data_IF_232872616978
#
_entry.id   IF_232872616978
#
_cell.length_a   1.000
_cell.length_b   1.000
_cell.length_c   1.000
_cell.angle_alpha   90.00
_cell.angle_beta   90.00
_cell.angle_gamma   90.00
#
_symmetry.space_group_name_H-M   'P 1'
#
loop_
_entity.id
_entity.type
_entity.pdbx_description
1 polymer ?
#
# COMPACT_ATOMS: atom_id res chain seq x y z
N UNK A 1 0.83 -2.40 -15.81
CA UNK A 1 -0.67 -2.14 -14.74
C UNK A 1 -1.33 -0.71 -14.42
N UNK A 2 -2.38 -0.48 -15.52
CA UNK A 2 -3.45 0.67 -15.31
C UNK A 2 -4.25 0.79 -14.56
N UNK A 3 -4.59 1.82 -14.21
CA UNK A 3 -5.68 1.96 -13.53
C UNK A 3 -7.07 1.12 -13.19
N UNK A 4 -7.25 0.94 -14.92
CA UNK A 4 -8.12 0.58 -15.46
C UNK A 4 -8.37 -1.51 -15.42
N UNK A 5 -7.15 -1.77 -14.77
CA UNK A 5 -7.10 -3.26 -14.32
C UNK A 5 -7.57 -3.57 -13.13
N UNK A 6 -8.07 -2.14 -12.41
CA UNK A 6 -8.81 -2.58 -11.32
C UNK A 6 -10.54 -2.58 -11.13
N UNK A 7 -10.84 -3.11 -10.27
CA UNK A 7 -12.41 -3.36 -10.12
C UNK A 7 -12.51 -1.47 -9.91
N UNK A 8 -14.02 -1.17 -10.21
CA UNK A 8 -14.64 -0.27 -9.68
C UNK A 8 -14.06 0.23 -8.50
N UNK A 9 -14.74 -0.75 -7.01
CA UNK A 9 -14.18 -0.64 -5.89
C UNK A 9 -12.79 -0.16 -5.53
N UNK A 10 -12.02 -0.70 -6.04
CA UNK A 10 -10.19 -0.97 -5.92
C UNK A 10 -9.73 0.17 -6.36
N UNK A 11 -10.08 0.80 -7.35
CA UNK A 11 -9.72 2.18 -7.81
C UNK A 11 -10.45 3.29 -7.19
N UNK A 12 -11.20 2.95 -7.00
CA UNK A 12 -11.90 4.01 -5.47
C UNK A 12 -11.03 3.78 -4.39
N UNK A 13 -10.76 2.57 -3.64
CA UNK A 13 -10.03 2.79 -2.73
C UNK A 13 -8.41 2.81 -2.72
N UNK A 14 -7.80 2.82 -4.11
CA UNK A 14 -6.50 3.58 -4.55
C UNK A 14 -6.68 5.23 -4.78
N UNK A 15 -7.77 5.36 -5.46
CA UNK A 15 -7.81 7.49 -5.36
C UNK A 15 -8.33 7.87 -3.74
N UNK A 16 -9.34 7.33 -3.18
CA UNK A 16 -9.50 7.81 -1.87
C UNK A 16 -7.62 7.77 -1.11
N UNK A 17 -6.99 7.09 -1.18
CA UNK A 17 -5.14 7.46 -0.65
C UNK A 17 -5.55 7.08 0.74
N UNK A 18 -4.18 6.14 1.16
CA UNK A 18 -4.65 5.21 2.08
C UNK A 18 -6.01 4.50 2.55
N UNK A 19 -5.50 3.38 2.57
CA UNK A 19 -6.89 2.45 2.76
C UNK A 19 -6.94 2.74 4.36
N UNK A 20 -7.74 2.90 4.99
CA UNK A 20 -8.45 3.39 6.02
C UNK A 20 -8.36 2.69 7.40
N UNK A 21 -6.87 2.16 7.06
CA UNK A 21 -5.67 1.66 8.30
C UNK A 21 -5.09 3.08 8.60
N UNK A 22 -5.67 3.92 9.82
CA UNK A 22 -4.62 4.98 10.25
C UNK A 22 -3.74 3.88 10.82
N UNK A 23 -2.26 4.45 9.91
CA UNK A 23 -1.24 3.26 10.52
C UNK A 23 -1.32 4.00 11.78
N UNK A 24 -1.51 3.37 13.28
CA UNK A 24 -1.59 3.86 14.54
C UNK A 24 0.10 4.08 15.14
N UNK A 25 0.82 3.13 14.58
CA UNK A 25 2.33 2.89 14.30
C UNK A 25 2.74 3.88 13.31
N UNK A 26 3.35 4.41 12.73
CA UNK A 26 3.97 5.04 11.78
C UNK A 26 5.50 4.16 11.98
N UNK A 27 5.84 4.32 12.92
CA UNK A 27 7.22 4.05 13.33
C UNK A 27 7.12 2.45 12.97
N UNK A 28 6.43 1.26 13.23
CA UNK A 28 6.42 -0.05 12.79
C UNK A 28 6.05 -0.35 11.03
N UNK A 29 5.08 0.81 10.72
CA UNK A 29 5.42 0.97 9.29
C UNK A 29 6.59 0.88 8.65
N UNK A 30 7.30 1.82 9.04
CA UNK A 30 8.74 2.40 8.32
C UNK A 30 9.50 1.07 8.25
N UNK A 31 9.69 0.55 9.65
CA UNK A 31 10.27 -0.62 9.71
C UNK A 31 10.07 -2.03 9.05
N UNK A 32 8.46 -2.09 9.01
CA UNK A 32 8.22 -3.52 7.97
C UNK A 32 8.43 -2.56 6.57
N UNK A 33 8.62 -1.60 6.04
CA UNK A 33 9.02 -0.87 4.71
C UNK A 33 10.31 -0.99 4.59
N UNK A 34 11.11 -0.89 5.33
CA UNK A 34 12.71 -1.44 5.64
C UNK A 34 12.83 -2.60 5.24
N UNK A 35 12.17 -3.72 5.64
CA UNK A 35 12.45 -4.90 5.18
C UNK A 35 12.00 -5.59 4.12
N UNK A 36 11.16 -4.41 3.20
CA UNK A 36 11.13 -4.65 1.59
C UNK A 36 12.27 -4.59 0.89
N UNK A 37 12.75 -5.51 -0.01
CA UNK A 37 13.57 -5.09 -1.00
C UNK A 37 13.07 -3.81 -1.84
N UNK A 38 13.87 -2.72 -1.89
CA UNK A 38 13.72 -1.34 -2.97
C UNK A 38 13.42 -2.23 -4.54
N UNK A 39 13.82 -2.66 -4.86
CA UNK A 39 13.72 -3.82 -5.88
C UNK A 39 12.42 -3.92 -6.60
N UNK A 40 11.52 -4.57 -4.87
CA UNK A 40 9.84 -5.43 -5.04
C UNK A 40 9.16 -3.83 -5.15
N UNK A 41 9.72 -2.92 -4.41
CA UNK A 41 8.63 -1.30 -4.32
C UNK A 41 8.35 -1.07 -5.77
N UNK A 42 9.73 -1.23 -6.41
CA UNK A 42 9.80 -0.49 -8.21
C UNK A 42 9.28 -1.16 -9.13
N UNK A 43 9.05 -2.42 -9.00
CA UNK A 43 8.00 -3.42 -9.97
C UNK A 43 6.71 -2.31 -9.68
N UNK A 44 5.79 -2.20 -8.46
CA UNK A 44 4.61 -1.99 -8.21
C UNK A 44 4.56 -0.30 -9.11
N UNK A 45 3.75 0.04 -9.62
CA UNK A 45 3.22 1.12 -10.06
C UNK A 45 2.99 2.38 -9.15
N UNK A 46 3.09 3.08 -9.65
CA UNK A 46 3.50 4.49 -8.24
C UNK A 46 2.02 4.90 -7.72
N UNK A 47 1.12 4.97 -8.20
CA UNK A 47 -0.32 5.26 -7.59
C UNK A 47 -0.72 4.31 -7.08
N UNK A 48 -0.72 3.04 -7.38
CA UNK A 48 -0.86 1.42 -6.03
C UNK A 48 -0.06 1.66 -4.67
N UNK A 49 1.62 2.08 -5.01
CA UNK A 49 1.94 1.77 -4.08
C UNK A 49 1.55 2.17 -2.10
N UNK A 50 0.60 3.26 -2.06
CA UNK A 50 0.44 3.83 -1.13
C UNK A 50 -0.56 2.67 -0.55
N UNK A 51 -1.27 2.37 -1.12
CA UNK A 51 -2.70 1.35 -1.22
C UNK A 51 -1.92 -0.26 -0.68
N UNK A 52 -0.58 -0.68 -1.80
CA UNK A 52 -0.31 -1.84 -1.60
C UNK A 52 0.64 -2.27 0.07
N UNK A 53 1.46 -0.66 0.24
CA UNK A 53 2.35 -0.57 1.57
C UNK A 53 1.05 -0.73 2.41
N UNK A 54 0.29 0.07 2.54
CA UNK A 54 -0.84 0.79 3.99
C UNK A 54 -1.45 -1.20 4.35
N UNK A 55 -2.21 -1.44 3.19
CA UNK A 55 -2.76 -3.02 3.38
C UNK A 55 -1.40 -4.03 3.92
N UNK A 56 -0.32 -4.52 3.66
CA UNK A 56 0.52 -5.02 3.61
C UNK A 56 0.88 -4.49 5.33
N UNK A 57 1.00 -3.71 5.79
CA UNK A 57 1.33 -3.22 6.81
C UNK A 57 0.21 -3.53 8.00
N UNK A 58 -1.07 -3.31 7.54
CA UNK A 58 -2.32 -3.97 7.97
C UNK A 58 -2.66 -4.80 8.34
N UNK A 59 -2.01 -5.75 7.74
CA UNK A 59 -1.99 -6.82 7.59
C UNK A 59 -0.74 -8.02 8.67
N UNK A 60 -0.20 -7.18 8.36
CA UNK A 60 1.11 -7.93 9.29
C UNK A 60 0.74 -7.50 11.07
N UNK A 61 0.83 -6.30 11.43
CA UNK A 61 0.16 -5.67 12.29
C UNK A 61 -0.90 -6.26 13.49
N UNK A 62 -2.06 -7.16 12.36
CA UNK A 62 -3.21 -7.44 12.90
C UNK A 62 -2.80 -8.89 13.44
#
# INVERSE_FOLDING_TARGET
MELKDFTEKEQEQINQGLSTAEISDKEAAQKILALVPREWIKRIPFFVRGHATTKTVERVAK
#
